data_IF_500392189747
#
_entry.id   IF_500392189747
#
_cell.length_a   1.000
_cell.length_b   1.000
_cell.length_c   1.000
_cell.angle_alpha   90.00
_cell.angle_beta   90.00
_cell.angle_gamma   90.00
#
_symmetry.space_group_name_H-M   'P 1'
#
loop_
_entity.id
_entity.type
_entity.pdbx_description
1 polymer ?
#
# COMPACT_ATOMS: atom_id res chain seq x y z
N UNK A 1 4.94 -19.06 6.46
CA UNK A 1 4.68 -19.27 5.00
C UNK A 1 6.59 -18.55 4.96
N UNK A 2 6.65 -19.21 3.67
CA UNK A 2 8.15 -18.22 3.38
C UNK A 2 7.77 -17.20 2.00
N UNK A 3 8.51 -16.42 2.73
CA UNK A 3 8.43 -15.10 1.96
C UNK A 3 9.09 -15.40 0.82
N UNK A 4 8.75 -15.34 -0.41
CA UNK A 4 9.68 -15.45 -1.80
C UNK A 4 10.84 -14.22 -1.59
N UNK A 5 12.08 -13.99 -1.12
CA UNK A 5 12.82 -13.64 -1.57
C UNK A 5 12.92 -13.29 -3.32
N UNK A 6 12.20 -12.15 -3.87
CA UNK A 6 12.35 -11.54 -5.23
C UNK A 6 14.35 -11.30 -5.42
N UNK A 7 14.80 -12.33 -6.40
CA UNK A 7 15.78 -11.63 -6.94
C UNK A 7 15.90 -10.57 -7.87
N UNK A 8 16.39 -9.33 -7.68
CA UNK A 8 15.58 -8.21 -9.07
C UNK A 8 15.86 -8.63 -10.18
N UNK A 9 14.66 -8.80 -11.15
CA UNK A 9 14.40 -8.51 -12.54
C UNK A 9 14.43 -7.13 -12.96
N UNK A 10 14.98 -7.66 -13.98
CA UNK A 10 14.55 -6.44 -14.64
C UNK A 10 13.04 -5.64 -15.19
N UNK A 11 12.44 -7.17 -15.07
CA UNK A 11 11.04 -7.57 -15.91
C UNK A 11 10.33 -7.24 -14.79
N UNK A 12 8.88 -6.68 -15.24
CA UNK A 12 7.82 -6.18 -13.96
C UNK A 12 7.47 -8.06 -13.31
N UNK A 13 6.65 -8.18 -12.30
CA UNK A 13 6.35 -9.42 -11.95
C UNK A 13 4.84 -8.89 -11.75
N UNK A 14 4.17 -10.13 -12.68
CA UNK A 14 2.64 -9.87 -12.94
C UNK A 14 2.48 -11.19 -11.99
N UNK A 15 1.41 -11.21 -11.40
CA UNK A 15 0.58 -11.99 -10.60
C UNK A 15 -0.95 -11.54 -11.51
N UNK A 16 -1.74 -13.12 -11.29
CA UNK A 16 -3.05 -13.13 -11.27
C UNK A 16 -3.59 -13.87 -10.49
N UNK A 17 -4.46 -13.46 -9.61
CA UNK A 17 -5.27 -14.27 -8.30
C UNK A 17 -6.94 -14.28 -8.79
N UNK A 18 -7.21 -15.85 -8.99
CA UNK A 18 -8.39 -15.97 -9.45
C UNK A 18 -9.17 -16.54 -7.94
N UNK A 19 -10.35 -16.50 -7.62
CA UNK A 19 -11.48 -16.77 -6.10
C UNK A 19 -12.67 -16.58 -6.46
N UNK A 20 -13.31 -17.99 -6.71
CA UNK A 20 -14.05 -18.26 -6.88
C UNK A 20 -15.16 -19.20 -5.80
N UNK A 21 -16.63 -18.85 -5.54
CA UNK A 21 -17.24 -19.61 -4.39
C UNK A 21 -18.65 -19.67 -5.02
N UNK A 22 -18.91 -21.00 -5.09
CA UNK A 22 -20.21 -21.13 -5.43
C UNK A 22 -21.50 -22.18 -4.25
N UNK A 23 -22.62 -21.06 -4.27
CA UNK A 23 -23.30 -21.47 -3.29
C UNK A 23 -24.18 -23.27 -3.20
N UNK A 24 -23.83 -23.63 -1.73
CA UNK A 24 -23.85 -24.95 -1.77
C UNK A 24 -22.84 -25.88 -2.07
N UNK A 25 -21.87 -25.13 -2.10
CA UNK A 25 -20.43 -26.01 -2.62
C UNK A 25 -19.76 -25.71 -1.25
N UNK A 26 -19.38 -24.26 -1.30
CA UNK A 26 -18.52 -23.79 -0.21
C UNK A 26 -19.76 -23.11 1.41
N UNK A 27 -18.79 -23.39 2.26
CA UNK A 27 -19.04 -22.84 3.49
C UNK A 27 -20.08 -21.71 3.78
N UNK A 28 -19.75 -20.96 2.50
CA UNK A 28 -20.62 -19.48 2.62
C UNK A 28 -21.66 -19.44 1.57
N UNK A 29 -22.79 -19.33 2.20
CA UNK A 29 -24.16 -19.29 1.38
C UNK A 29 -24.38 -18.11 -0.03
N UNK A 30 -22.91 -17.85 -0.79
CA UNK A 30 -22.53 -16.81 -1.54
C UNK A 30 -21.95 -17.66 -2.84
N UNK A 31 -22.73 -17.06 -4.07
CA UNK A 31 -21.79 -17.38 -4.96
C UNK A 31 -21.03 -15.78 -5.83
N UNK A 32 -19.65 -15.98 -5.68
CA UNK A 32 -18.91 -15.17 -6.59
C UNK A 32 -18.03 -15.67 -6.94
N UNK A 33 -17.14 -14.17 -8.36
CA UNK A 33 -16.36 -14.58 -8.47
C UNK A 33 -15.22 -13.36 -8.40
N UNK A 34 -14.38 -13.40 -7.83
CA UNK A 34 -12.78 -12.77 -7.26
C UNK A 34 -11.35 -12.60 -8.21
N UNK A 35 -11.38 -11.83 -9.43
CA UNK A 35 -10.17 -11.77 -10.02
C UNK A 35 -9.14 -10.47 -9.49
N UNK A 36 -8.24 -10.61 -9.48
CA UNK A 36 -6.97 -9.63 -8.76
C UNK A 36 -5.89 -9.57 -9.66
N UNK A 37 -5.44 -8.24 -10.11
CA UNK A 37 -3.83 -8.04 -10.53
C UNK A 37 -2.95 -7.75 -9.66
N UNK A 38 -2.05 -7.93 -9.70
CA UNK A 38 -1.21 -7.10 -9.10
C UNK A 38 0.11 -6.86 -10.30
N UNK A 39 0.89 -6.36 -9.94
CA UNK A 39 2.31 -5.83 -11.00
C UNK A 39 3.46 -5.02 -10.31
N UNK A 40 4.49 -5.79 -9.86
CA UNK A 40 5.44 -5.24 -9.07
C UNK A 40 6.77 -4.75 -10.26
N UNK A 41 7.08 -3.86 -10.27
CA UNK A 41 7.95 -3.28 -11.06
C UNK A 41 9.19 -2.96 -10.48
N UNK A 42 10.72 -2.82 -10.58
CA UNK A 42 11.87 -1.83 -10.40
C UNK A 42 12.08 -1.26 -11.65
N UNK A 43 12.09 -0.39 -11.51
CA UNK A 43 12.53 0.47 -12.91
C UNK A 43 14.41 1.48 -12.79
N UNK A 44 15.08 0.66 -13.34
CA UNK A 44 16.42 1.72 -13.01
C UNK A 44 16.24 2.84 -13.62
N UNK A 45 16.70 4.11 -13.10
CA UNK A 45 16.84 5.09 -13.71
C UNK A 45 18.09 5.93 -14.10
N UNK A 46 19.10 4.75 -14.10
CA UNK A 46 20.43 5.13 -14.29
C UNK A 46 20.59 5.96 -13.22
N UNK A 47 21.36 7.59 -13.09
CA UNK A 47 21.93 8.24 -12.60
C UNK A 47 21.38 8.54 -11.22
N UNK A 48 19.94 8.98 -11.45
CA UNK A 48 19.12 9.26 -10.73
C UNK A 48 18.42 8.20 -9.60
N UNK A 49 18.98 7.25 -9.92
CA UNK A 49 18.76 6.16 -8.76
C UNK A 49 17.61 4.70 -9.85
N UNK A 50 16.74 4.24 -8.95
CA UNK A 50 15.43 3.42 -9.25
C UNK A 50 14.21 3.87 -8.88
N UNK A 51 13.22 3.67 -9.79
CA UNK A 51 11.88 3.54 -8.88
C UNK A 51 10.74 2.22 -8.87
N UNK A 52 10.49 1.95 -7.77
CA UNK A 52 9.62 0.70 -7.64
C UNK A 52 8.32 1.27 -7.83
N UNK A 53 7.42 0.43 -8.77
CA UNK A 53 6.30 0.28 -8.70
C UNK A 53 5.45 -1.10 -7.97
N UNK A 54 4.04 -0.34 -7.30
CA UNK A 54 3.65 -1.97 -6.93
C UNK A 54 1.67 -1.35 -7.52
N UNK A 55 1.12 -2.31 -8.45
CA UNK A 55 -0.17 -1.84 -8.80
C UNK A 55 -0.96 -3.26 -8.45
N UNK A 56 -1.81 -2.71 -7.64
CA UNK A 56 -2.92 -4.18 -7.41
C UNK A 56 -4.54 -3.45 -8.03
N UNK A 57 -5.16 -3.92 -8.36
CA UNK A 57 -6.31 -3.88 -9.07
C UNK A 57 -7.10 -5.25 -9.18
N UNK A 58 -8.51 -5.17 -8.94
CA UNK A 58 -9.30 -6.18 -9.38
C UNK A 58 -10.49 -5.99 -8.92
N UNK A 59 -11.57 -6.85 -9.19
CA UNK A 59 -12.83 -6.26 -9.38
C UNK A 59 -13.32 -8.09 -8.38
N UNK A 60 -15.19 -7.71 -7.82
CA UNK A 60 -15.43 -8.94 -7.25
C UNK A 60 -16.72 -8.85 -7.62
N UNK A 61 -17.54 -9.82 -8.37
CA UNK A 61 -18.52 -10.04 -9.37
C UNK A 61 -19.48 -11.11 -8.14
N UNK A 62 -20.42 -10.67 -8.48
CA UNK A 62 -21.63 -11.12 -6.50
C UNK A 62 -21.62 -10.32 -5.77
N UNK A 63 -22.15 -11.33 -4.52
CA UNK A 63 -22.27 -10.63 -3.42
C UNK A 63 -21.51 -11.52 -2.55
N UNK A 64 -20.86 -10.59 -1.52
CA UNK A 64 -19.83 -11.22 -0.70
C UNK A 64 -20.34 -11.01 0.62
N UNK A 65 -19.66 -11.40 2.07
CA UNK A 65 -19.70 -10.80 2.95
C UNK A 65 -18.43 -9.72 2.95
N UNK A 66 -18.76 -8.92 4.02
CA UNK A 66 -17.03 -8.16 3.92
C UNK A 66 -15.97 -8.69 4.55
N UNK A 67 -15.73 -9.62 4.67
CA UNK A 67 -14.44 -10.38 4.67
C UNK A 67 -13.95 -10.58 3.41
N UNK A 68 -14.67 -11.12 2.36
CA UNK A 68 -14.15 -11.49 1.14
C UNK A 68 -14.21 -9.76 -0.07
N UNK A 69 -14.47 -8.81 0.89
CA UNK A 69 -14.10 -7.76 0.13
C UNK A 69 -12.70 -7.27 0.47
N UNK A 70 -12.02 -6.09 -0.93
CA UNK A 70 -10.72 -5.86 -0.46
C UNK A 70 -10.96 -4.89 0.51
N UNK A 71 -10.22 -5.20 1.31
CA UNK A 71 -9.69 -4.17 2.77
C UNK A 71 -8.66 -3.88 2.04
N UNK A 72 -8.43 -2.01 2.31
CA UNK A 72 -7.11 -1.08 1.47
C UNK A 72 -6.13 -1.24 3.39
N UNK A 73 -5.14 -1.76 2.77
CA UNK A 73 -4.29 -1.94 3.76
C UNK A 73 -3.71 -0.46 4.64
N UNK A 74 -4.21 -0.73 5.95
CA UNK A 74 -4.06 0.93 6.37
C UNK A 74 -2.76 0.67 7.72
N UNK A 75 -2.34 1.25 8.21
CA UNK A 75 -1.16 1.53 8.96
C UNK A 75 -1.75 2.58 10.33
N UNK A 76 -2.07 1.61 11.51
CA UNK A 76 -2.70 1.76 12.83
C UNK A 76 -1.21 1.72 13.87
N UNK A 77 0.06 1.45 12.99
CA UNK A 77 1.17 1.68 14.40
C UNK A 77 1.35 2.63 15.26
N UNK A 78 1.76 2.26 16.35
CA UNK A 78 2.19 3.89 16.90
C UNK A 78 3.53 3.45 18.36
N UNK A 79 4.43 4.15 17.11
CA UNK A 79 5.44 4.04 18.16
C UNK A 79 6.32 5.09 19.31
N UNK A 80 6.49 4.70 20.13
CA UNK A 80 6.99 5.67 21.49
C UNK A 80 5.85 6.01 22.30
N UNK A 81 4.48 5.64 22.25
CA UNK A 81 3.09 5.70 22.65
C UNK A 81 2.81 7.66 21.50
N UNK A 82 3.11 7.96 20.31
CA UNK A 82 2.93 8.53 19.91
C UNK A 82 1.73 8.35 18.28
N UNK A 83 1.00 9.17 18.09
CA UNK A 83 0.06 8.26 16.86
C UNK A 83 0.96 9.19 15.28
N UNK A 84 1.37 10.23 16.04
CA UNK A 84 2.43 10.49 14.49
C UNK A 84 3.44 9.92 14.15
N UNK A 85 4.00 8.77 14.83
CA UNK A 85 5.42 8.22 14.88
C UNK A 85 4.88 6.91 14.53
N UNK A 86 5.19 6.31 13.12
CA UNK A 86 4.30 4.98 13.14
C UNK A 86 5.62 3.87 12.63
N UNK A 87 5.43 2.75 12.00
CA UNK A 87 6.50 1.80 11.51
C UNK A 87 5.76 1.79 9.95
N UNK A 88 7.21 2.29 9.65
CA UNK A 88 6.61 2.59 7.95
C UNK A 88 6.94 0.57 7.11
N UNK A 89 5.81 0.78 6.36
CA UNK A 89 6.25 -0.38 5.31
C UNK A 89 5.52 0.42 3.93
N UNK A 90 6.13 -0.75 3.03
CA UNK A 90 6.23 0.05 1.39
C UNK A 90 4.40 -0.39 0.70
N UNK A 91 4.29 -1.11 1.12
CA UNK A 91 3.02 -1.64 0.51
C UNK A 91 1.98 -1.26 1.11
N UNK A 92 1.63 -1.00 2.33
CA UNK A 92 0.37 -0.03 2.64
C UNK A 92 0.31 1.23 3.35
N UNK A 93 -0.85 2.00 3.16
CA UNK A 93 -0.92 3.28 3.37
C UNK A 93 -0.48 3.85 4.84
N UNK A 94 0.61 4.89 4.88
CA UNK A 94 0.79 5.52 6.17
C UNK A 94 -0.24 5.58 7.03
N UNK A 95 -1.20 7.11 6.35
CA UNK A 95 -2.20 7.66 7.05
C UNK A 95 -3.54 6.94 6.66
N UNK A 96 -3.74 6.10 6.69
CA UNK A 96 -5.31 5.24 6.21
C UNK A 96 -5.39 4.09 7.42
N UNK A 97 -6.72 4.10 8.39
CA UNK A 97 -6.50 3.53 9.43
C UNK A 97 -7.08 1.97 8.77
N UNK A 98 -6.74 0.80 9.65
CA UNK A 98 -7.37 -0.69 9.24
C UNK A 98 -8.98 -0.17 8.99
N UNK A 99 -9.27 -1.32 8.13
CA UNK A 99 -10.87 -1.10 7.94
C UNK A 99 -11.43 -0.02 7.67
N UNK A 100 -10.62 1.16 7.42
CA UNK A 100 -11.39 2.53 6.89
C UNK A 100 -12.07 2.62 5.70
N UNK A 101 -11.26 1.54 4.64
CA UNK A 101 -11.99 1.60 3.10
C UNK A 101 -12.02 0.23 2.98
N UNK A 102 -12.99 0.02 2.42
CA UNK A 102 -13.23 -1.75 1.62
C UNK A 102 -14.02 -1.31 -0.23
N UNK A 103 -13.79 -2.28 -0.64
CA UNK A 103 -13.99 -2.71 -2.07
C UNK A 103 -14.32 -3.47 -2.81
N UNK A 104 -15.27 -3.47 -3.79
CA UNK A 104 -15.69 -4.69 -4.41
C UNK A 104 -14.93 -4.54 -5.99
N UNK A 105 -14.33 -3.50 -6.75
CA UNK A 105 -13.53 -2.57 -7.72
C UNK A 105 -13.06 -2.01 -7.01
N UNK A 106 -11.44 -2.30 -6.97
CA UNK A 106 -10.59 -1.45 -7.13
C UNK A 106 -9.34 -1.50 -7.59
N UNK A 107 -8.64 -0.40 -7.40
CA UNK A 107 -7.31 -0.22 -7.97
C UNK A 107 -6.28 0.82 -6.94
N UNK A 108 -4.97 0.05 -6.73
CA UNK A 108 -4.44 0.50 -5.61
C UNK A 108 -2.69 0.59 -6.27
N UNK A 109 -2.55 2.19 -6.12
CA UNK A 109 -0.76 1.97 -6.27
C UNK A 109 -0.17 2.75 -5.13
N UNK A 110 1.49 2.14 -5.78
CA UNK A 110 2.43 2.48 -5.06
C UNK A 110 3.48 2.85 -5.87
N UNK A 111 4.01 3.88 -5.94
CA UNK A 111 5.64 4.24 -6.20
C UNK A 111 6.28 5.23 -5.25
N UNK A 112 7.57 4.57 -5.32
CA UNK A 112 8.80 4.78 -4.47
C UNK A 112 10.02 5.32 -5.44
N UNK A 113 10.59 6.16 -5.17
CA UNK A 113 11.68 6.59 -6.10
C UNK A 113 13.05 6.70 -5.36
N UNK A 114 13.92 6.32 -5.18
CA UNK A 114 15.12 6.36 -4.59
C UNK A 114 16.36 6.63 -5.39
N UNK A 115 16.79 8.19 -5.37
CA UNK A 115 17.44 8.82 -5.78
C UNK A 115 19.28 8.65 -5.39
N UNK A 116 19.17 7.00 -4.98
CA UNK A 116 20.60 6.27 -4.62
C UNK A 116 21.64 7.56 -4.16
N UNK A 117 21.39 8.61 -3.38
CA UNK A 117 22.30 9.91 -2.81
C UNK A 117 22.56 10.81 -3.54
N UNK A 118 21.57 11.01 -4.58
CA UNK A 118 21.96 11.83 -5.77
C UNK A 118 22.26 13.55 -5.28
N UNK A 119 21.57 13.99 -4.32
CA UNK A 119 21.44 15.30 -3.07
C UNK A 119 22.38 15.22 -2.40
N UNK A 120 22.64 13.74 -1.28
CA UNK A 120 23.63 14.19 -0.28
C UNK A 120 24.87 13.80 -0.32
N UNK A 121 25.26 12.86 -2.16
CA UNK A 121 26.43 12.52 -2.57
C UNK A 121 27.23 13.75 -2.83
N UNK A 122 26.78 14.78 -2.88
CA UNK A 122 27.23 16.33 -3.39
C UNK A 122 27.98 16.59 -1.82
N UNK A 123 27.42 16.64 -0.72
CA UNK A 123 27.87 17.03 0.43
C UNK A 123 28.67 16.28 0.80
N UNK A 124 30.61 16.79 1.29
CA UNK A 124 31.21 15.73 1.20
C UNK A 124 31.24 15.07 2.66
N UNK A 125 30.28 15.68 3.82
CA UNK A 125 30.31 15.65 4.95
C UNK A 125 29.30 13.80 5.02
N UNK A 126 28.26 14.20 4.51
CA UNK A 126 27.17 13.40 4.65
C UNK A 126 27.47 12.59 3.10
N UNK A 127 27.98 12.16 2.42
CA UNK A 127 28.49 11.45 1.06
C UNK A 127 29.10 9.90 2.12
N UNK A 128 29.50 10.35 3.16
CA UNK A 128 30.27 8.90 3.82
C UNK A 128 29.59 8.55 4.53
N UNK A 129 28.18 9.34 4.83
CA UNK A 129 27.13 8.47 5.28
C UNK A 129 26.04 7.31 4.66
N UNK A 130 26.61 7.52 3.27
CA UNK A 130 25.70 7.09 1.96
C UNK A 130 24.22 6.79 2.35
N UNK A 131 23.57 7.95 2.91
CA UNK A 131 22.21 8.65 2.89
C UNK A 131 21.56 8.21 1.04
N UNK A 132 20.36 7.68 1.60
CA UNK A 132 19.62 7.83 -0.01
C UNK A 132 18.14 8.74 0.27
N UNK A 133 17.73 9.57 -0.39
CA UNK A 133 16.56 10.44 -0.78
C UNK A 133 15.81 9.35 -0.89
N UNK A 134 14.30 9.48 -0.68
CA UNK A 134 13.18 8.28 -1.30
C UNK A 134 11.93 9.80 -1.16
N UNK A 135 11.47 9.51 -2.67
CA UNK A 135 10.19 10.02 -2.66
C UNK A 135 9.13 9.00 -2.64
N UNK A 136 7.96 8.87 -2.22
CA UNK A 136 6.79 7.91 -2.53
C UNK A 136 5.50 8.89 -2.43
N UNK A 137 4.79 8.08 -3.33
CA UNK A 137 3.48 8.27 -3.72
C UNK A 137 2.72 6.96 -3.66
N UNK A 138 1.83 7.01 -3.06
CA UNK A 138 0.86 6.51 -2.89
C UNK A 138 -1.11 6.38 -3.07
N UNK A 139 -1.65 5.94 -3.65
CA UNK A 139 -2.94 5.85 -4.24
C UNK A 139 -3.81 4.68 -4.15
N UNK A 140 -5.45 5.17 -3.68
CA UNK A 140 -6.22 4.02 -3.96
C UNK A 140 -7.26 4.25 -4.50
N UNK A 141 -8.42 3.83 -5.54
CA UNK A 141 -9.38 4.61 -5.66
C UNK A 141 -10.28 2.46 -5.52
N UNK A 142 -11.80 2.92 -5.10
CA UNK A 142 -12.32 1.66 -5.06
C UNK A 142 -13.92 2.26 -4.85
N UNK A 143 -14.97 1.42 -5.58
CA UNK A 143 -16.33 1.57 -5.27
C UNK A 143 -16.61 0.27 -3.98
N UNK A 144 -18.07 0.44 -3.59
CA UNK A 144 -18.69 -0.62 -2.98
C UNK A 144 -20.23 -0.63 -3.48
N UNK A 145 -20.24 -1.75 -4.48
CA UNK A 145 -21.21 -1.79 -5.11
C UNK A 145 -22.73 -2.11 -4.82
N UNK A 146 -24.26 -1.34 -5.01
CA UNK A 146 -25.44 -1.41 -3.64
C UNK A 146 -25.65 -2.93 -3.15
N UNK A 147 -25.26 -4.47 -4.16
CA UNK A 147 -25.04 -5.64 -3.54
C UNK A 147 -24.12 -5.94 -2.43
N UNK A 148 -22.98 -4.73 -2.10
CA UNK A 148 -22.35 -5.33 -1.17
C UNK A 148 -22.45 -4.88 -0.20
N UNK A 149 -23.05 -3.12 -0.20
CA UNK A 149 -23.50 -2.05 0.75
C UNK A 149 -24.22 -2.54 2.05
N UNK A 150 -24.44 -3.63 2.53
CA UNK A 150 -25.02 -4.00 3.59
C UNK A 150 -26.70 -4.51 3.28
N UNK A 151 -27.08 -5.03 2.15
CA UNK A 151 -27.90 -5.55 2.24
C UNK A 151 -27.96 -7.30 2.65
N UNK A 152 -29.54 -7.80 3.41
CA UNK A 152 -29.34 -9.21 3.65
C UNK A 152 -28.44 -9.80 3.11
N UNK A 153 -28.20 -10.97 2.91
CA UNK A 153 -27.37 -11.60 4.41
C UNK A 153 -26.08 -10.84 4.90
N UNK A 154 -25.72 -10.32 4.25
CA UNK A 154 -23.98 -9.76 4.27
C UNK A 154 -24.35 -8.05 5.07
N UNK A 155 -24.12 -8.22 6.36
CA UNK A 155 -23.99 -6.72 6.98
C UNK A 155 -22.85 -5.94 6.81
N UNK A 156 -22.31 -5.00 6.04
CA UNK A 156 -21.25 -4.40 5.99
C UNK A 156 -20.86 -3.97 7.55
N UNK A 157 -19.36 -3.96 7.77
CA UNK A 157 -18.75 -3.63 8.96
C UNK A 157 -19.15 -2.32 9.30
N UNK A 158 -19.49 -1.88 10.91
CA UNK A 158 -19.47 -0.66 10.53
C UNK A 158 -17.82 0.04 10.74
N UNK A 159 -18.47 1.19 10.40
CA UNK A 159 -17.33 2.29 9.71
C UNK A 159 -16.26 2.07 8.40
N UNK A 160 -16.96 0.99 8.13
CA UNK A 160 -16.32 0.61 6.50
C UNK A 160 -16.90 1.82 5.46
N UNK A 161 -16.10 2.77 4.69
CA UNK A 161 -16.42 3.46 3.62
C UNK A 161 -16.22 2.80 2.39
N UNK A 162 -16.45 3.51 1.60
CA UNK A 162 -16.14 3.32 0.13
C UNK A 162 -14.88 4.25 -0.28
N UNK A 163 -14.30 3.90 -1.27
CA UNK A 163 -13.52 5.06 -1.88
C UNK A 163 -13.90 5.63 -3.22
N UNK A 164 -14.81 5.97 -3.31
CA UNK A 164 -14.97 6.54 -4.83
C UNK A 164 -14.62 8.09 -4.92
N UNK A 165 -14.28 8.85 -3.92
CA UNK A 165 -13.13 9.54 -3.88
C UNK A 165 -11.65 9.44 -3.75
N UNK A 166 -10.79 9.09 -4.90
CA UNK A 166 -9.43 8.44 -4.75
C UNK A 166 -8.48 9.47 -3.24
N UNK A 167 -8.47 7.81 -2.70
CA UNK A 167 -7.09 8.02 -1.54
C UNK A 167 -5.88 8.38 -1.74
N UNK A 168 -5.29 9.73 -1.72
CA UNK A 168 -3.98 9.83 -1.49
C UNK A 168 -2.87 10.12 -1.11
N UNK A 169 -1.77 9.41 -0.40
CA UNK A 169 -1.01 10.43 0.68
C UNK A 169 0.64 10.58 -0.41
N UNK A 170 1.58 11.05 -0.03
CA UNK A 170 2.81 11.46 -0.48
C UNK A 170 3.82 11.82 0.62
N UNK A 171 5.00 10.99 0.37
CA UNK A 171 6.44 11.60 1.26
C UNK A 171 7.60 11.20 0.78
N UNK A 172 8.39 12.11 1.59
CA UNK A 172 9.36 12.58 1.34
C UNK A 172 10.31 11.38 2.66
N UNK A 173 11.88 10.89 2.26
CA UNK A 173 12.53 9.85 3.17
C UNK A 173 13.61 10.23 3.28
N UNK A 174 14.26 9.76 3.97
CA UNK A 174 15.93 9.40 4.28
C UNK A 174 15.97 7.61 4.25
N UNK A 175 16.57 7.20 3.37
CA UNK A 175 16.81 5.65 3.71
C UNK A 175 18.53 5.37 3.87
N UNK A 176 18.60 4.51 3.98
CA UNK A 176 20.10 3.67 4.24
C UNK A 176 20.78 4.42 5.88
N UNK A 177 20.12 4.76 6.36
CA UNK A 177 20.83 5.00 7.99
C UNK A 177 21.56 4.14 8.70
N UNK A 178 22.43 4.36 8.92
CA UNK A 178 23.47 3.27 9.78
C UNK A 178 23.32 2.05 9.10
N UNK A 179 22.80 2.16 7.57
CA UNK A 179 22.86 1.11 6.63
C UNK A 179 21.50 -0.18 6.79
N UNK A 180 20.72 0.46 8.19
CA UNK A 180 19.38 -0.47 8.28
C UNK A 180 18.36 0.96 9.04
N UNK A 181 17.99 1.76 8.80
CA UNK A 181 17.08 2.09 9.17
C UNK A 181 16.78 3.31 8.07
N UNK A 182 15.07 3.88 8.33
CA UNK A 182 14.62 4.50 7.03
C UNK A 182 13.73 5.45 8.02
N UNK A 183 13.69 6.32 7.53
CA UNK A 183 12.31 7.65 8.38
C UNK A 183 11.57 8.46 7.58
N UNK A 184 10.52 8.14 7.14
CA UNK A 184 9.79 8.84 5.63
C UNK A 184 8.80 10.10 6.79
N UNK A 185 8.59 11.13 6.15
CA UNK A 185 7.19 12.11 6.82
C UNK A 185 6.46 12.21 5.61
N UNK A 186 5.67 11.81 5.91
CA UNK A 186 4.25 11.07 5.39
C UNK A 186 3.12 12.05 5.61
N UNK A 187 2.07 12.57 3.87
CA UNK A 187 1.33 13.51 4.33
C UNK A 187 0.23 13.04 3.22
N UNK A 188 -0.94 12.97 3.98
CA UNK A 188 -2.47 12.33 3.42
C UNK A 188 -2.61 13.98 2.83
N UNK A 189 -3.10 13.84 1.87
CA UNK A 189 -3.28 14.74 0.59
C UNK A 189 -4.97 15.02 0.53
N UNK A 190 -6.12 13.79 0.32
CA UNK A 190 -7.22 13.67 0.34
C UNK A 190 -7.56 12.91 1.35
N UNK A 191 -9.03 13.20 1.48
CA UNK A 191 -9.65 12.16 3.14
C UNK A 191 -8.97 13.28 4.10
N UNK A 192 -8.37 14.49 4.03
CA UNK A 192 -7.90 14.89 5.54
C UNK A 192 -9.44 15.27 6.32
N UNK A 193 -8.68 14.58 7.60
CA UNK A 193 -9.90 14.72 9.18
C UNK A 193 -8.60 15.18 10.35
N UNK A 194 -7.52 16.35 10.06
CA UNK A 194 -7.05 16.65 10.92
C UNK A 194 -5.79 15.75 11.81
N UNK A 195 -5.73 14.61 11.25
CA UNK A 195 -4.43 13.94 11.20
C UNK A 195 -3.70 13.89 9.63
N UNK A 196 -2.82 14.65 9.24
CA UNK A 196 -2.88 14.53 8.11
C UNK A 196 -0.92 14.68 7.68
N UNK A 197 -0.72 14.27 8.86
CA UNK A 197 1.16 13.64 8.50
C UNK A 197 1.61 13.10 9.80
N UNK A 198 2.52 12.34 9.29
CA UNK A 198 2.91 11.07 10.46
C UNK A 198 4.40 10.94 10.08
N UNK A 199 5.56 10.65 10.61
CA UNK A 199 6.73 10.15 10.53
C UNK A 199 6.54 8.56 10.91
N UNK A 200 7.65 7.76 9.56
CA UNK A 200 7.39 6.61 9.37
C UNK A 200 8.44 6.16 9.75
N UNK A 201 9.11 5.49 10.52
CA UNK A 201 10.29 4.46 11.16
C UNK A 201 10.23 3.17 10.68
N UNK A 202 11.37 2.90 9.86
CA UNK A 202 11.21 1.73 9.44
C UNK A 202 12.98 0.88 9.36
N UNK A 203 12.90 -0.48 8.45
CA UNK A 203 14.00 -0.94 8.33
C UNK A 203 13.96 -0.77 6.70
N UNK A 204 15.02 -0.90 6.21
CA UNK A 204 15.36 -0.45 4.74
C UNK A 204 16.97 -1.34 4.23
N UNK A 205 15.99 -2.83 4.52
CA UNK A 205 17.21 -3.96 3.83
C UNK A 205 16.90 -4.49 2.80
N UNK A 206 18.01 -3.34 1.83
CA UNK A 206 18.28 -4.16 0.36
C UNK A 206 19.05 -5.25 0.27
N UNK A 207 18.54 -6.37 0.19
CA UNK A 207 19.50 -7.62 -0.19
C UNK A 207 19.35 -7.91 -1.47
#
# INVERSE_FOLDING_TARGET
MFDKAYIFTRYPIISVDLLGGIKGITADDCSFLRGELTVDWRIPAGVIGFGRFHLNGGAILGSVPYPLLKLHEGNQSQLFGSPVVKLADRNAFSMMNFYEFGSDRWLTGFYEHNFNGLLFGIIPLVKKLDLREVVSVRGAWGTISEKNRGGAPFLLMPGLNSLETPYIEAGVGIANIFHLLRVDCMWKLTHRNGRDFAVCIGLDIDL
#
